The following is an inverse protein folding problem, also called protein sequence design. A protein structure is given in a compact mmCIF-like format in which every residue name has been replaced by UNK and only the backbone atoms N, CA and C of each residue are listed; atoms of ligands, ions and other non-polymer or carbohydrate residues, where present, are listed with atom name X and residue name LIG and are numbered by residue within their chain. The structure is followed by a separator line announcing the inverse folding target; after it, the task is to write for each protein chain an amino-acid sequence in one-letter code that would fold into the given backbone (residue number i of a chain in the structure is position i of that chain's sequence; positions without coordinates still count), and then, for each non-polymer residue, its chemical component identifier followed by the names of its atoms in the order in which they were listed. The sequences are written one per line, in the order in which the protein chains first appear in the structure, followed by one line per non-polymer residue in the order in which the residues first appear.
data_IF_284183350479
#
_entry.id   IF_284183350479
#
_cell.length_a   1.000
_cell.length_b   1.000
_cell.length_c   1.000
_cell.angle_alpha   90.00
_cell.angle_beta   90.00
_cell.angle_gamma   90.00
#
_symmetry.space_group_name_H-M   'P 1'
#
loop_
_entity.id
_entity.type
_entity.pdbx_description
1 polymer ?
#
# COMPACT_ATOMS: atom_id res chain seq x y z
N UNK A 1 23.61 -10.51 6.24
CA UNK A 1 23.87 -8.90 7.03
C UNK A 1 22.82 -7.97 6.66
N UNK A 2 22.18 -7.56 8.00
CA UNK A 2 20.92 -6.37 7.57
C UNK A 2 21.12 -5.08 7.04
N UNK A 3 20.65 -4.54 5.92
CA UNK A 3 20.88 -3.51 5.06
C UNK A 3 20.54 -2.75 5.73
N UNK A 4 21.39 -1.82 6.43
CA UNK A 4 20.72 -0.15 7.41
C UNK A 4 20.16 0.31 6.60
N UNK A 5 19.80 0.28 5.25
CA UNK A 5 19.05 1.26 4.79
C UNK A 5 17.63 1.16 4.76
N UNK A 6 17.35 -0.36 5.69
CA UNK A 6 15.72 -1.08 5.28
C UNK A 6 15.29 -0.36 6.82
N UNK A 7 15.96 0.03 7.89
CA UNK A 7 15.56 0.94 8.93
C UNK A 7 14.27 1.51 8.80
N UNK A 8 13.62 1.52 9.85
CA UNK A 8 12.20 2.04 10.01
C UNK A 8 12.17 3.32 10.79
N UNK A 9 13.24 3.68 11.50
CA UNK A 9 13.95 5.01 12.31
C UNK A 9 14.79 5.75 11.73
N UNK A 10 15.17 6.92 11.70
CA UNK A 10 16.37 7.39 12.22
C UNK A 10 16.73 8.30 13.48
N UNK A 11 18.00 8.57 13.41
CA UNK A 11 18.24 9.27 15.16
C UNK A 11 18.09 10.77 14.41
N UNK A 12 17.36 11.88 14.97
CA UNK A 12 17.36 13.20 14.96
C UNK A 12 18.34 13.66 15.87
N UNK A 13 18.12 13.35 17.09
CA UNK A 13 19.37 14.00 18.07
C UNK A 13 19.59 12.40 18.97
N UNK A 14 20.86 12.74 19.78
CA UNK A 14 21.21 12.00 20.32
C UNK A 14 19.95 10.75 21.50
N UNK A 15 19.88 9.76 20.85
CA UNK A 15 19.12 8.78 22.10
C UNK A 15 17.33 9.13 21.46
N UNK A 16 17.10 10.22 20.51
CA UNK A 16 15.76 10.42 20.07
C UNK A 16 15.83 10.03 18.81
N UNK A 17 14.89 9.21 18.35
CA UNK A 17 14.42 8.20 17.12
C UNK A 17 13.25 8.95 16.91
N UNK A 18 13.15 9.67 15.37
CA UNK A 18 11.88 9.38 14.65
C UNK A 18 11.70 8.52 13.40
N UNK A 19 10.40 7.92 13.66
CA UNK A 19 9.69 6.70 12.39
C UNK A 19 10.00 7.12 10.97
N UNK A 20 10.76 6.87 9.74
CA UNK A 20 10.82 7.42 9.14
C UNK A 20 10.49 5.87 7.69
N UNK A 21 9.23 5.04 7.81
CA UNK A 21 9.37 3.95 7.19
C UNK A 21 9.25 4.11 5.52
N UNK A 22 9.25 3.13 4.98
CA UNK A 22 9.30 3.12 3.31
C UNK A 22 10.38 3.42 2.73
N UNK A 23 10.63 2.48 1.66
CA UNK A 23 11.46 2.82 0.30
C UNK A 23 11.72 3.87 -0.49
N UNK A 24 13.00 4.92 0.27
CA UNK A 24 12.95 5.75 -1.50
C UNK A 24 13.68 5.04 -2.39
N UNK A 25 13.57 5.52 -3.62
CA UNK A 25 14.26 5.18 -5.45
C UNK A 25 15.09 3.91 -4.94
N UNK A 26 16.71 4.14 -4.23
CA UNK A 26 18.18 3.43 -4.15
C UNK A 26 17.51 2.13 -3.84
N UNK A 27 16.46 2.26 -2.36
CA UNK A 27 16.13 0.81 -1.71
C UNK A 27 15.66 -0.27 -2.67
N UNK A 28 14.90 0.95 -3.33
CA UNK A 28 14.31 -0.88 -4.54
C UNK A 28 15.35 -1.15 -5.29
N UNK A 29 15.16 -2.85 -5.07
CA UNK A 29 16.26 -4.19 -5.94
C UNK A 29 15.16 -4.70 -7.08
N UNK A 30 15.47 -4.88 -7.59
CA UNK A 30 15.13 -5.69 -8.67
C UNK A 30 14.60 -6.76 -8.02
N UNK A 31 13.90 -7.49 -8.19
CA UNK A 31 13.91 -9.30 -8.09
C UNK A 31 13.76 -9.53 -6.36
N UNK A 32 13.73 -8.24 -5.73
CA UNK A 32 13.44 -8.14 -3.89
C UNK A 32 11.85 -8.57 -3.78
N UNK A 33 11.81 -9.31 -2.92
CA UNK A 33 10.78 -9.77 -2.00
C UNK A 33 9.97 -9.16 -0.97
N UNK A 34 8.83 -8.31 -0.64
CA UNK A 34 8.57 -7.34 0.65
C UNK A 34 6.91 -8.51 0.70
N UNK A 35 7.36 -8.98 1.91
CA UNK A 35 5.95 -9.47 3.23
C UNK A 35 5.55 -8.33 3.80
N UNK A 36 3.80 -7.97 3.38
CA UNK A 36 3.65 -6.96 4.68
C UNK A 36 2.52 -8.19 5.58
N UNK A 37 2.75 -7.14 6.56
CA UNK A 37 2.91 -7.64 7.84
C UNK A 37 2.00 -6.82 8.83
N UNK A 38 0.78 -6.90 9.89
CA UNK A 38 0.26 -7.70 9.94
C UNK A 38 -0.75 -8.26 8.70
N UNK A 39 -1.39 -9.44 8.76
CA UNK A 39 -2.80 -9.42 7.32
C UNK A 39 -4.08 -8.96 8.35
N UNK A 40 -4.79 -8.33 7.30
CA UNK A 40 -6.07 -7.87 7.80
C UNK A 40 -7.66 -8.20 7.34
N UNK A 41 -8.21 -8.81 8.24
CA UNK A 41 -9.02 -9.70 8.37
C UNK A 41 -10.46 -8.64 8.34
N UNK A 42 -11.32 -9.05 7.17
CA UNK A 42 -12.07 -8.34 6.70
C UNK A 42 -13.46 -8.42 7.23
N UNK A 43 -14.24 -7.11 8.05
CA UNK A 43 -14.98 -7.36 8.63
C UNK A 43 -16.14 -7.01 7.65
N UNK A 44 -18.05 -7.12 8.51
CA UNK A 44 -18.43 -6.29 7.04
C UNK A 44 -18.73 -5.37 7.42
N UNK A 45 -18.59 -4.34 8.02
CA UNK A 45 -18.41 -3.42 7.81
C UNK A 45 -17.48 -2.55 7.06
N UNK A 46 -16.46 -2.88 6.68
CA UNK A 46 -15.31 -2.62 5.35
C UNK A 46 -16.44 -2.75 4.30
N UNK A 47 -16.61 -4.19 4.30
CA UNK A 47 -17.26 -4.02 2.90
C UNK A 47 -18.32 -3.46 2.60
N UNK A 48 -19.63 -3.55 3.56
CA UNK A 48 -20.54 -2.15 3.32
C UNK A 48 -20.40 -0.71 3.19
N UNK A 49 -19.54 -1.02 4.13
CA UNK A 49 -19.38 0.93 3.85
C UNK A 49 -18.26 1.43 2.83
N UNK A 50 -17.71 0.28 2.38
CA UNK A 50 -16.72 0.88 1.28
C UNK A 50 -17.37 0.89 0.06
N UNK A 51 -18.66 -0.39 -0.23
CA UNK A 51 -19.45 -0.55 -1.51
C UNK A 51 -19.99 0.49 -1.72
N UNK A 52 -20.82 1.13 -0.19
CA UNK A 52 -21.64 2.47 -0.46
C UNK A 52 -20.70 3.69 -0.41
N UNK A 53 -19.76 3.63 -0.42
CA UNK A 53 -19.15 4.78 -0.56
C UNK A 53 -18.54 5.10 -1.93
N UNK A 54 -18.74 4.07 -2.69
CA UNK A 54 -18.49 3.47 -3.82
C UNK A 54 -19.13 3.90 -4.84
N UNK A 55 -20.87 3.61 -4.38
CA UNK A 55 -21.78 3.58 -4.75
C UNK A 55 -21.77 2.36 -5.92
N UNK A 56 -21.54 1.86 -5.52
CA UNK A 56 -21.15 0.25 -5.39
C UNK A 56 -22.44 -0.64 -4.36
N UNK A 57 -23.48 -0.31 -5.04
CA UNK A 57 -25.63 -1.09 -4.46
C UNK A 57 -25.68 -2.11 -5.21
N UNK A 58 -24.83 -3.27 -5.59
CA UNK A 58 -24.75 -4.69 -5.96
C UNK A 58 -25.31 -5.23 -4.79
N UNK A 59 -26.36 -5.71 -4.86
CA UNK A 59 -27.01 -6.67 -3.41
C UNK A 59 -26.05 -7.53 -2.69
N UNK A 60 -25.08 -8.82 -4.12
CA UNK A 60 -24.81 -9.46 -3.31
C UNK A 60 -22.96 -8.99 -2.22
N UNK A 61 -23.28 -7.74 -2.25
CA UNK A 61 -21.89 -7.19 -1.47
C UNK A 61 -22.81 -6.32 -0.16
N UNK A 62 -24.36 -6.31 0.03
CA UNK A 62 -24.27 -5.53 0.90
C UNK A 62 -25.96 -6.40 1.50
N UNK A 63 -26.76 -7.18 1.07
CA UNK A 63 -27.90 -7.72 1.34
C UNK A 63 -27.53 -9.12 1.79
N UNK A 64 -27.61 -9.47 2.64
CA UNK A 64 -27.22 -11.20 3.24
C UNK A 64 -28.11 -12.18 2.98
N UNK A 65 -29.68 -11.70 2.39
CA UNK A 65 -30.55 -12.45 2.42
C UNK A 65 -30.66 -12.55 0.75
N UNK A 66 -29.74 -11.77 -0.26
CA UNK A 66 -29.64 -11.75 -1.49
C UNK A 66 -28.71 -12.58 -1.89
N UNK A 67 -27.67 -12.55 -1.37
CA UNK A 67 -26.29 -13.01 -1.07
C UNK A 67 -26.59 -15.07 -0.57
N UNK A 68 -27.70 -15.30 0.32
CA UNK A 68 -26.87 -16.52 0.52
C UNK A 68 -28.21 -17.25 -0.21
N UNK A 69 -28.82 -16.58 -1.43
CA UNK A 69 -29.71 -17.29 -2.36
C UNK A 69 -28.77 -17.39 -3.29
N UNK A 70 -27.56 -16.84 -3.81
CA UNK A 70 -26.80 -16.75 -4.79
C UNK A 70 -25.72 -18.29 -4.46
N UNK A 71 -24.77 -18.27 -5.69
CA UNK A 71 -23.97 -19.46 -5.19
C UNK A 71 -22.80 -19.29 -4.44
N UNK A 72 -22.74 -17.93 -3.91
CA UNK A 72 -21.55 -17.51 -2.88
C UNK A 72 -22.50 -17.78 -1.38
N UNK A 73 -23.31 -18.20 -1.10
CA UNK A 73 -24.09 -18.60 -0.21
C UNK A 73 -23.78 -17.76 1.06
N UNK A 74 -23.22 -16.68 0.57
CA UNK A 74 -22.89 -15.41 2.03
C UNK A 74 -22.45 -14.27 1.33
N UNK A 75 -22.05 -12.98 1.70
CA UNK A 75 -21.43 -11.46 0.94
C UNK A 75 -20.17 -11.78 0.94
N UNK A 76 -20.55 -11.26 -0.54
CA UNK A 76 -19.33 -11.30 -1.35
C UNK A 76 -18.72 -10.11 -1.30
N UNK A 77 -17.62 -10.05 -1.12
CA UNK A 77 -16.23 -8.84 -0.57
C UNK A 77 -16.28 -8.02 -2.04
N UNK A 78 -16.73 -6.84 -2.04
CA UNK A 78 -16.46 -6.38 -3.31
C UNK A 78 -15.15 -6.46 -4.20
N UNK A 79 -14.67 -6.21 -5.21
CA UNK A 79 -13.79 -5.73 -5.74
C UNK A 79 -12.48 -5.01 -5.59
N UNK A 80 -13.31 -3.51 -5.43
CA UNK A 80 -12.86 -2.57 -4.74
C UNK A 80 -12.24 -2.47 -3.52
N UNK A 81 -12.36 -3.05 -2.37
CA UNK A 81 -12.44 -3.79 -0.89
C UNK A 81 -11.62 -4.43 -1.09
N UNK A 82 -11.57 -5.46 -1.57
CA UNK A 82 -10.40 -6.48 -1.71
C UNK A 82 -9.05 -5.86 -2.72
N UNK A 83 -9.21 -4.74 -3.36
CA UNK A 83 -8.03 -4.12 -4.19
C UNK A 83 -7.45 -3.09 -2.92
N UNK A 84 -8.18 -2.12 -2.74
CA UNK A 84 -8.03 -1.46 -1.46
C UNK A 84 -7.52 -1.76 -0.30
N UNK A 85 -7.69 -2.69 0.64
CA UNK A 85 -6.89 -3.67 0.95
C UNK A 85 -5.48 -4.14 1.33
N UNK A 86 -5.53 -4.91 -0.22
CA UNK A 86 -4.47 -5.41 -0.45
C UNK A 86 -3.21 -4.18 -1.05
N UNK A 87 -3.79 -3.31 -1.29
CA UNK A 87 -2.81 -2.22 -1.79
C UNK A 87 -2.01 -1.63 -0.96
N UNK A 88 -3.21 -1.15 0.49
CA UNK A 88 -3.18 -0.15 1.83
C UNK A 88 -2.30 -0.70 2.20
N UNK A 89 -2.25 -2.77 2.65
CA UNK A 89 -1.35 -3.59 2.71
C UNK A 89 0.59 -3.20 2.78
N UNK A 90 0.60 -2.29 1.28
CA UNK A 90 1.82 -2.12 1.00
C UNK A 90 2.57 -0.82 1.38
N UNK A 91 1.98 0.03 1.47
CA UNK A 91 1.73 1.31 2.19
C UNK A 91 3.00 1.73 2.53
N UNK A 92 3.16 1.46 4.11
CA UNK A 92 3.97 1.49 5.04
C UNK A 92 5.47 1.39 4.67
N UNK A 93 5.81 -0.35 3.58
CA UNK A 93 6.67 -0.31 2.98
C UNK A 93 7.24 0.06 1.34
N UNK A 94 6.14 0.03 0.69
CA UNK A 94 6.28 0.33 -0.54
C UNK A 94 6.70 1.75 -0.91
N UNK A 95 4.91 2.15 -0.60
CA UNK A 95 4.41 3.89 -1.05
C UNK A 95 5.00 4.98 -0.55
N UNK A 96 5.46 4.45 1.15
CA UNK A 96 5.13 5.85 2.35
C UNK A 96 5.87 7.40 1.61
N UNK A 97 7.18 6.59 1.34
CA UNK A 97 7.98 7.86 0.51
C UNK A 97 7.78 7.96 -0.99
N UNK A 98 6.86 7.75 -1.46
CA UNK A 98 6.58 7.72 -2.82
C UNK A 98 6.05 9.63 -3.02
N UNK A 99 6.63 9.91 -4.29
CA UNK A 99 6.18 11.32 -4.72
C UNK A 99 4.31 11.40 -4.80
N UNK A 100 4.26 9.71 -5.78
CA UNK A 100 3.23 9.62 -6.78
C UNK A 100 3.12 8.37 -7.27
N UNK A 101 1.39 7.60 -7.04
CA UNK A 101 0.99 6.82 -7.74
C UNK A 101 0.91 7.11 -9.42
N UNK A 102 1.72 6.48 -10.32
CA UNK A 102 1.18 6.80 -11.51
C UNK A 102 -0.04 5.76 -12.11
N UNK A 103 0.23 4.64 -11.74
CA UNK A 103 -1.45 3.89 -12.06
C UNK A 103 -1.15 2.55 -11.59
N UNK A 104 -2.14 1.66 -11.92
CA UNK A 104 -2.32 0.10 -11.93
C UNK A 104 -2.72 -0.39 -12.71
N UNK A 105 -1.90 -1.65 -13.45
CA UNK A 105 -2.35 -1.98 -14.61
C UNK A 105 -2.11 -3.97 -14.22
N UNK A 106 -3.19 -4.83 -14.90
CA UNK A 106 -3.23 -6.10 -15.00
C UNK A 106 -3.72 -6.42 -13.62
N UNK A 107 -4.60 -5.60 -13.00
CA UNK A 107 -5.29 -6.02 -11.88
C UNK A 107 -6.30 -7.24 -12.22
N UNK A 108 -6.23 -8.51 -11.59
CA UNK A 108 -7.00 -9.74 -12.00
C UNK A 108 -7.37 -9.97 -10.17
N UNK A 109 -8.48 -10.44 -10.72
CA UNK A 109 -9.15 -11.10 -9.51
C UNK A 109 -9.70 -12.47 -9.90
N UNK A 110 -8.58 -13.42 -8.72
CA UNK A 110 -8.30 -14.83 -8.90
C UNK A 110 -9.62 -15.54 -8.61
N UNK A 111 -9.85 -15.23 -7.17
CA UNK A 111 -10.78 -15.95 -6.42
C UNK A 111 -11.71 -14.86 -5.68
N UNK A 112 -13.18 -15.96 -5.00
CA UNK A 112 -13.81 -14.97 -4.44
C UNK A 112 -12.68 -14.40 -2.95
N UNK A 113 -13.51 -13.51 -2.23
CA UNK A 113 -13.17 -13.38 -1.31
C UNK A 113 -14.54 -13.07 -0.20
N UNK A 114 -14.28 -13.28 0.99
CA UNK A 114 -15.78 -13.70 1.78
C UNK A 114 -15.65 -12.65 3.23
N UNK A 115 -16.47 -12.19 3.65
CA UNK A 115 -16.23 -11.35 4.88
C UNK A 115 -16.04 -12.74 6.56
N UNK A 116 -14.94 -11.93 6.98
CA UNK A 116 -13.91 -12.97 7.76
C UNK A 116 -13.12 -13.57 7.04
N UNK A 117 -12.67 -13.53 5.70
CA UNK A 117 -11.24 -13.56 5.34
C UNK A 117 -10.24 -12.88 6.07
N UNK A 118 -9.05 -13.19 6.34
CA UNK A 118 -7.81 -12.50 6.18
C UNK A 118 -7.12 -12.43 5.35
N UNK A 119 -6.30 -11.40 4.66
CA UNK A 119 -5.75 -11.05 3.78
C UNK A 119 -4.44 -10.87 4.24
N UNK A 120 -3.52 -11.17 3.30
CA UNK A 120 -2.11 -11.37 3.02
C UNK A 120 -1.74 -10.29 2.11
N UNK A 121 -0.36 -9.79 1.77
CA UNK A 121 -0.04 -9.01 1.21
C UNK A 121 1.89 -9.36 0.78
N UNK A 122 2.05 -9.92 -0.26
CA UNK A 122 3.97 -9.41 -0.88
C UNK A 122 3.36 -8.96 -2.05
N UNK A 123 4.86 -7.84 -2.11
CA UNK A 123 5.32 -7.16 -3.32
C UNK A 123 6.67 -7.72 -3.95
N UNK A 124 6.92 -7.63 -5.09
CA UNK A 124 7.99 -7.95 -5.88
C UNK A 124 8.60 -6.24 -6.78
N UNK A 125 9.94 -6.14 -6.60
CA UNK A 125 10.33 -5.22 -7.13
C UNK A 125 10.42 -5.70 -8.72
N UNK A 126 9.73 -5.12 -9.99
CA UNK A 126 9.79 -5.66 -11.09
C UNK A 126 10.54 -5.04 -11.67
N UNK A 127 10.49 -3.41 -11.63
CA UNK A 127 11.64 -2.48 -12.54
C UNK A 127 11.99 -1.38 -11.80
N UNK A 128 12.92 -0.55 -12.06
CA UNK A 128 12.93 0.65 -11.39
C UNK A 128 13.95 1.65 -12.41
N UNK A 129 13.69 2.75 -12.89
CA UNK A 129 14.82 4.06 -13.50
C UNK A 129 14.63 4.95 -13.38
N UNK A 130 15.44 6.18 -13.47
CA UNK A 130 15.55 7.57 -13.04
C UNK A 130 14.71 7.94 -13.69
N UNK A 131 13.73 9.01 -13.60
CA UNK A 131 12.93 9.71 -14.16
C UNK A 131 13.30 11.04 -15.01
N UNK A 132 12.70 10.94 -16.36
CA UNK A 132 13.71 11.57 -17.30
C UNK A 132 12.99 12.85 -17.16
N UNK A 133 11.92 13.24 -16.45
CA UNK A 133 11.35 14.68 -16.30
C UNK A 133 11.39 15.23 -15.11
N UNK A 134 11.61 14.11 -13.76
CA UNK A 134 12.10 14.87 -12.89
C UNK A 134 13.55 14.52 -12.20
N UNK A 135 14.67 15.52 -12.03
CA UNK A 135 15.52 15.41 -11.73
C UNK A 135 15.28 14.76 -9.76
N UNK A 136 16.28 14.19 -9.17
CA UNK A 136 15.66 14.10 -7.69
C UNK A 136 14.64 12.86 -7.75
N UNK A 137 13.72 12.49 -8.45
CA UNK A 137 12.66 10.89 -8.87
C UNK A 137 13.37 10.01 -9.81
N UNK A 138 12.14 8.81 -9.33
CA UNK A 138 12.51 7.34 -10.35
C UNK A 138 11.14 7.14 -9.94
N UNK A 139 10.96 6.06 -11.60
CA UNK A 139 9.55 5.36 -12.02
C UNK A 139 10.27 4.15 -10.90
N UNK A 140 9.14 3.51 -10.52
CA UNK A 140 9.62 2.03 -9.47
C UNK A 140 7.98 1.30 -10.10
N UNK A 141 8.17 -0.17 -10.89
CA UNK A 141 7.16 -0.81 -10.93
C UNK A 141 7.06 -1.97 -10.02
N UNK A 142 6.32 -2.35 -9.66
CA UNK A 142 6.31 -3.67 -8.48
C UNK A 142 4.93 -4.25 -8.99
N UNK A 143 4.88 -5.70 -8.70
CA UNK A 143 4.11 -6.53 -8.84
C UNK A 143 3.73 -7.16 -7.19
N UNK A 144 1.96 -7.28 -6.98
CA UNK A 144 1.77 -7.24 -5.67
C UNK A 144 0.75 -8.77 -5.90
N UNK A 145 0.73 -9.30 -4.74
CA UNK A 145 0.11 -10.33 -4.64
C UNK A 145 -1.23 -10.79 -3.19
N UNK A 146 -2.03 -10.62 -3.64
CA UNK A 146 -2.97 -10.70 -2.58
C UNK A 146 -3.01 -12.10 -2.07
N UNK A 147 -2.98 -12.97 -1.00
CA UNK A 147 -4.01 -14.03 -0.69
C UNK A 147 -4.54 -14.02 0.42
N UNK A 148 -5.14 -15.05 0.70
CA UNK A 148 -6.28 -15.47 2.11
C UNK A 148 -5.49 -15.93 2.83
N UNK A 149 -6.39 -16.61 4.04
CA UNK A 149 -5.44 -16.90 5.37
C UNK A 149 -5.23 -18.60 4.41
N UNK A 150 -5.64 -18.91 3.75
CA UNK A 150 -5.13 -20.54 3.23
C UNK A 150 -4.21 -20.11 1.73
N UNK A 151 -3.51 -19.18 2.08
CA UNK A 151 -3.12 -19.59 0.67
C UNK A 151 -3.31 -19.11 -0.74
N UNK A 152 -4.64 -19.12 -0.86
CA UNK A 152 -4.73 -19.13 -2.10
C UNK A 152 -4.86 -17.60 -3.08
N UNK A 153 -4.46 -17.30 -3.70
CA UNK A 153 -4.13 -16.40 -4.27
C UNK A 153 -5.93 -15.75 -5.04
N UNK A 154 -5.58 -14.28 -4.20
CA UNK A 154 -7.27 -13.81 -4.12
C UNK A 154 -7.35 -12.58 -5.24
N UNK A 155 -6.02 -11.75 -5.13
CA UNK A 155 -5.93 -10.62 -6.08
C UNK A 155 -4.49 -10.97 -6.76
N UNK A 156 -4.11 -10.09 -7.71
CA UNK A 156 -2.46 -10.02 -8.22
C UNK A 156 -2.76 -8.62 -9.35
N UNK A 157 -1.73 -7.39 -9.05
CA UNK A 157 -1.64 -6.36 -9.93
C UNK A 157 -0.17 -6.16 -10.16
N UNK A 158 -0.18 -5.05 -11.16
CA UNK A 158 1.14 -4.26 -11.37
C UNK A 158 0.84 -2.72 -10.77
N UNK A 159 1.98 -1.98 -10.21
CA UNK A 159 1.94 -0.78 -9.54
C UNK A 159 3.00 -0.11 -10.59
N UNK A 160 3.10 1.00 -10.55
CA UNK A 160 3.84 2.05 -11.45
C UNK A 160 3.94 3.46 -10.46
N UNK A 161 4.70 3.41 -9.90
CA UNK A 161 5.20 4.59 -8.52
C UNK A 161 6.14 5.68 -9.36
N UNK A 162 5.90 7.11 -8.58
CA UNK A 162 7.34 7.94 -8.62
C UNK A 162 7.78 8.10 -7.06
N UNK A 163 9.03 7.34 -7.41
CA UNK A 163 9.47 7.27 -6.19
C UNK A 163 10.76 8.51 -5.71
N UNK A 164 10.56 8.92 -4.44
CA UNK A 164 11.55 10.05 -4.12
C UNK A 164 13.29 9.28 -3.84
N UNK A 165 14.22 10.21 -4.30
CA UNK A 165 15.49 9.78 -4.30
C UNK A 165 15.80 10.54 -3.24
N UNK A 166 17.06 9.54 -2.00
CA UNK A 166 17.30 10.69 -1.14
C UNK A 166 18.14 12.06 -1.42
N UNK A 167 18.53 12.91 -1.03
CA UNK A 167 18.97 13.81 -1.50
C UNK A 167 20.17 14.15 -0.91
N UNK A 168 21.20 14.31 -1.43
CA UNK A 168 22.68 14.38 -0.70
C UNK A 168 22.27 15.27 0.80
N UNK A 169 22.37 15.10 2.24
CA UNK A 169 22.34 15.94 3.56
C UNK A 169 21.79 16.94 3.48
N UNK A 170 20.25 17.39 2.69
CA UNK A 170 19.97 18.77 3.28
C UNK A 170 19.55 18.46 4.57
N UNK A 171 20.15 18.98 5.71
CA UNK A 171 20.03 19.01 6.95
C UNK A 171 19.00 18.39 7.70
N UNK A 172 18.55 17.15 8.29
CA UNK A 172 17.01 17.33 9.18
C UNK A 172 16.70 18.40 9.54
N UNK A 173 16.77 19.13 9.85
CA UNK A 173 16.92 20.47 11.24
C UNK A 173 15.85 21.57 10.17
N UNK A 174 16.14 21.72 9.16
CA UNK A 174 15.19 22.69 8.57
C UNK A 174 13.94 22.62 7.99
N UNK A 175 13.77 21.14 7.66
CA UNK A 175 12.11 20.88 7.14
C UNK A 175 10.88 21.29 8.34
N UNK A 176 11.80 21.03 10.04
CA UNK A 176 10.86 21.09 11.06
C UNK A 176 10.29 23.00 10.97
N UNK A 177 11.32 23.32 11.26
CA UNK A 177 11.13 25.09 11.36
C UNK A 177 10.16 25.50 10.54
N UNK A 178 10.09 25.36 9.24
CA UNK A 178 9.29 25.68 8.52
C UNK A 178 7.79 25.89 8.68
N UNK A 179 7.31 24.72 9.35
CA UNK A 179 6.00 23.92 9.89
C UNK A 179 5.69 24.88 10.66
N UNK A 180 6.84 24.68 12.39
CA UNK A 180 6.41 25.17 13.56
C UNK A 180 6.26 27.14 13.34
N UNK A 181 6.82 27.43 12.58
CA UNK A 181 6.71 29.36 12.29
C UNK A 181 5.76 30.11 11.64
N UNK A 182 4.20 28.98 11.70
CA UNK A 182 3.35 29.75 11.59
C UNK A 182 3.03 31.19 12.41
N UNK A 183 2.94 32.10 11.65
CA UNK A 183 2.63 33.25 12.50
C UNK A 183 1.50 33.48 12.96
N UNK A 184 1.60 33.83 14.38
CA UNK A 184 0.82 34.56 15.07
C UNK A 184 0.50 36.02 14.14
N UNK A 185 -0.97 35.76 13.72
CA UNK A 185 -1.63 37.15 13.70
C UNK A 185 -2.23 38.29 14.42
N UNK A 186 -1.53 39.03 14.17
CA UNK A 186 -2.05 40.32 15.36
C UNK A 186 -3.09 40.95 14.92
#
# INVERSE_FOLDING_TARGET
MNDPTLLAYIEVEPGRFREDPGLRYEDYVVGHVFEHRPGRTITTTDNIWSSLLCLNQHPLHIDAVYAAETEFHQLLVSSLVTFGIVNGMTVKTISQQAVANLGWDKVRLNAPVFVGDTLYAETRIVDKRPSASRPGEGIVTVHTIGRNQNGVQVIEFDRTLLASMRHPASDPVEEVDALAGGKARS
#
